data_IF_019446963549
#
_entry.id   IF_019446963549
#
_cell.length_a   1.000
_cell.length_b   1.000
_cell.length_c   1.000
_cell.angle_alpha   90.00
_cell.angle_beta   90.00
_cell.angle_gamma   90.00
#
_symmetry.space_group_name_H-M   'P 1'
#
loop_
_entity.id
_entity.type
_entity.pdbx_description
1 polymer ?
#
# COMPACT_ATOMS: atom_id res chain seq x y z
N UNK A 1 -13.95 -1.67 -1.74
CA UNK A 1 -12.81 -1.41 -1.16
C UNK A 1 -12.14 -2.58 -1.14
N UNK A 2 -10.79 -2.68 -0.28
CA UNK A 2 -10.73 -3.79 0.22
C UNK A 2 -10.13 -3.77 1.36
N UNK A 3 -10.31 -4.75 2.26
CA UNK A 3 -9.70 -5.03 3.61
C UNK A 3 -8.07 -5.91 3.87
N UNK A 4 -7.27 -5.42 4.26
CA UNK A 4 -6.41 -6.16 5.17
C UNK A 4 -6.26 -6.11 6.59
N UNK A 5 -6.33 -7.77 6.72
CA UNK A 5 -6.24 -7.99 8.26
C UNK A 5 -4.90 -7.32 8.80
N UNK A 6 -4.16 -6.81 9.76
CA UNK A 6 -2.63 -6.74 9.98
C UNK A 6 -2.84 -8.07 11.10
N UNK A 7 -2.03 -8.77 11.08
CA UNK A 7 -0.96 -9.62 11.74
C UNK A 7 -0.23 -8.77 13.10
N UNK A 8 -0.02 -8.02 12.94
CA UNK A 8 1.12 -7.27 13.68
C UNK A 8 0.23 -5.42 13.44
N UNK A 9 -0.71 -5.35 14.45
CA UNK A 9 -1.17 -4.13 14.27
C UNK A 9 -0.47 -2.46 14.77
N UNK A 10 -0.14 -1.83 14.22
CA UNK A 10 -0.06 -0.43 14.35
C UNK A 10 -0.32 0.40 14.55
N UNK A 11 1.00 1.53 15.05
CA UNK A 11 -0.43 2.75 16.17
C UNK A 11 0.05 4.09 15.18
N UNK A 12 -1.27 4.34 15.33
CA UNK A 12 -1.48 5.89 14.70
C UNK A 12 -2.02 6.80 15.60
N UNK A 13 -1.00 7.74 15.97
CA UNK A 13 -1.86 8.82 16.97
C UNK A 13 -2.66 8.08 18.17
N UNK A 14 -2.39 7.58 18.77
CA UNK A 14 -2.55 6.62 20.06
C UNK A 14 -3.31 5.73 19.31
N UNK A 15 -4.00 5.39 18.54
CA UNK A 15 -5.07 4.14 18.21
C UNK A 15 -4.51 3.20 17.58
N UNK A 16 -4.81 2.10 17.78
CA UNK A 16 -4.32 0.91 16.85
C UNK A 16 -4.60 0.33 15.74
N UNK A 17 -4.26 0.35 15.10
CA UNK A 17 -4.88 0.11 13.20
C UNK A 17 -4.58 -1.48 13.06
N UNK A 18 -5.75 -2.08 13.03
CA UNK A 18 -5.49 -3.56 13.23
C UNK A 18 -5.76 -3.96 11.42
N UNK A 19 -6.76 -3.24 10.60
CA UNK A 19 -7.22 -3.39 9.72
C UNK A 19 -6.46 -2.24 8.51
N UNK A 20 -6.17 -2.19 6.82
CA UNK A 20 -6.31 -1.25 5.79
C UNK A 20 -6.94 -1.28 5.47
N UNK A 21 -7.92 -0.24 5.07
CA UNK A 21 -8.77 0.20 3.95
C UNK A 21 -8.19 0.00 2.78
N UNK A 22 -8.12 -0.27 1.62
CA UNK A 22 -7.52 -0.10 0.23
C UNK A 22 -7.95 0.36 -0.85
N UNK A 23 -8.19 1.14 -1.28
CA UNK A 23 -8.99 1.33 -2.56
C UNK A 23 -8.55 0.57 -3.52
N UNK A 24 -10.16 1.04 -4.14
CA UNK A 24 -10.59 -0.33 -5.43
C UNK A 24 -9.82 0.07 -6.79
N UNK A 25 -9.43 0.83 -6.89
CA UNK A 25 -9.15 1.78 -8.01
C UNK A 25 -7.21 2.02 -7.78
N UNK A 26 -6.17 2.01 -8.53
CA UNK A 26 -5.57 2.80 -8.87
C UNK A 26 -5.76 3.74 -9.53
N UNK A 27 -5.70 5.08 -8.97
CA UNK A 27 -5.23 6.69 -9.91
C UNK A 27 -4.19 6.83 -9.74
N UNK A 28 -4.40 8.35 -10.60
CA UNK A 28 -2.80 8.64 -10.74
C UNK A 28 -1.94 9.30 -9.63
N UNK A 29 -2.95 9.66 -8.67
CA UNK A 29 -2.16 10.09 -7.60
C UNK A 29 -1.41 9.08 -6.63
N UNK A 30 -1.95 8.19 -6.82
CA UNK A 30 -1.16 6.35 -5.97
C UNK A 30 -0.02 6.38 -6.91
N UNK A 31 -0.24 6.29 -8.45
CA UNK A 31 0.95 6.01 -9.34
C UNK A 31 2.14 7.27 -8.86
N UNK A 32 2.03 8.67 -8.86
CA UNK A 32 2.88 9.47 -8.34
C UNK A 32 3.42 9.29 -6.87
N UNK A 33 2.74 8.56 -6.45
CA UNK A 33 3.27 8.14 -4.78
C UNK A 33 4.48 7.55 -5.24
N UNK A 34 4.23 6.63 -6.06
CA UNK A 34 5.45 5.54 -5.78
C UNK A 34 5.90 5.87 -6.92
N UNK A 35 6.41 7.16 -7.86
CA UNK A 35 7.05 7.79 -8.60
C UNK A 35 7.89 8.54 -7.80
N UNK A 36 7.38 9.24 -7.01
CA UNK A 36 8.30 10.18 -6.33
C UNK A 36 8.86 9.39 -4.97
N UNK A 37 8.64 8.29 -4.79
CA UNK A 37 9.98 7.17 -4.02
C UNK A 37 11.01 6.74 -4.56
N UNK A 38 12.05 5.88 -3.66
CA UNK A 38 13.61 5.73 -4.23
C UNK A 38 13.36 4.10 -4.09
N UNK A 39 13.67 2.94 -4.61
CA UNK A 39 13.85 1.82 -4.32
C UNK A 39 12.20 1.21 -4.50
N UNK A 40 12.71 -0.44 -4.58
CA UNK A 40 11.59 -1.13 -4.69
C UNK A 40 10.65 -1.56 -3.48
N UNK A 41 11.40 -1.42 -2.62
CA UNK A 41 10.73 -1.37 -1.11
C UNK A 41 9.91 0.49 -0.80
N UNK A 42 10.85 0.88 -1.33
CA UNK A 42 10.06 2.71 -1.24
C UNK A 42 8.65 2.68 -2.05
N UNK A 43 8.99 2.39 -3.35
CA UNK A 43 7.56 2.58 -3.96
C UNK A 43 6.64 1.73 -3.55
N UNK A 44 6.68 0.66 -3.17
CA UNK A 44 5.85 -0.36 -2.39
C UNK A 44 5.12 0.21 -1.35
N UNK A 45 6.32 0.85 -0.49
CA UNK A 45 5.56 1.45 0.82
C UNK A 45 4.59 2.74 0.62
N UNK A 46 5.34 3.66 -0.33
CA UNK A 46 4.35 4.64 -0.95
C UNK A 46 2.95 4.46 -1.37
N UNK A 47 2.89 3.42 -2.26
CA UNK A 47 1.80 2.79 -2.71
C UNK A 47 1.00 2.79 -1.80
N UNK A 48 0.84 1.59 -0.85
CA UNK A 48 0.14 1.31 0.50
C UNK A 48 -0.03 2.61 1.25
N UNK A 49 0.84 3.42 1.47
CA UNK A 49 0.48 4.83 2.42
C UNK A 49 -0.79 4.73 1.51
N UNK A 50 -0.44 5.59 0.02
CA UNK A 50 -1.51 6.09 -0.70
C UNK A 50 -2.72 5.53 -0.94
N UNK A 51 -3.00 4.39 -1.01
CA UNK A 51 -4.19 3.47 -1.11
C UNK A 51 -4.85 3.06 0.10
N UNK A 52 -3.99 3.30 1.09
CA UNK A 52 -4.83 3.31 2.45
C UNK A 52 -5.16 4.73 3.60
N UNK A 53 -4.45 5.67 2.20
CA UNK A 53 -4.71 7.08 3.15
C UNK A 53 -3.77 7.40 4.48
N UNK A 54 -2.98 6.19 4.51
CA UNK A 54 -1.98 6.45 5.79
C UNK A 54 -0.85 7.63 5.38
N UNK A 55 -0.35 8.25 6.64
CA UNK A 55 0.83 8.70 6.71
C UNK A 55 2.07 7.80 6.15
N UNK A 56 3.16 8.25 6.25
CA UNK A 56 4.58 7.30 5.73
C UNK A 56 4.72 6.77 7.44
N UNK A 57 4.80 7.77 8.35
CA UNK A 57 5.02 6.97 9.72
C UNK A 57 4.35 6.26 10.16
N UNK A 58 3.21 5.71 9.77
CA UNK A 58 2.63 4.73 9.64
C UNK A 58 2.34 3.38 8.70
N UNK A 59 3.11 3.61 7.61
CA UNK A 59 3.46 2.48 7.11
C UNK A 59 5.14 2.24 7.35
N UNK A 60 5.71 3.03 7.69
CA UNK A 60 6.85 2.30 8.34
C UNK A 60 6.59 1.78 9.18
N UNK A 61 5.59 0.92 10.09
CA UNK A 61 5.67 0.28 11.36
C UNK A 61 5.23 -0.86 10.69
N UNK A 62 4.35 -0.89 9.27
CA UNK A 62 4.21 -2.26 9.06
C UNK A 62 5.12 -3.51 9.14
N UNK A 63 5.06 -4.81 9.44
CA UNK A 63 5.65 -5.61 9.51
C UNK A 63 5.83 -6.00 8.26
N UNK A 64 6.79 -6.98 8.15
CA UNK A 64 7.20 -7.28 6.95
C UNK A 64 6.16 -8.42 6.56
N UNK A 65 5.73 -9.38 7.09
CA UNK A 65 5.19 -10.27 7.07
C UNK A 65 3.56 -9.75 5.95
N UNK A 66 3.14 -8.44 6.88
CA UNK A 66 2.18 -8.18 6.44
C UNK A 66 2.32 -7.24 5.21
N UNK A 67 3.55 -6.54 5.03
CA UNK A 67 3.56 -6.37 3.69
C UNK A 67 3.52 -7.25 2.72
N UNK A 68 3.24 -8.40 3.03
CA UNK A 68 3.58 -9.59 1.93
C UNK A 68 1.86 -9.58 1.58
N UNK A 69 1.28 -9.53 2.24
CA UNK A 69 0.15 -9.69 2.09
C UNK A 69 -0.65 -8.25 1.46
N UNK A 70 -0.12 -7.39 2.04
CA UNK A 70 -0.82 -6.26 1.49
C UNK A 70 -0.12 -6.58 -0.37
N UNK A 71 1.18 -6.63 -0.44
CA UNK A 71 1.81 -6.74 -1.35
C UNK A 71 0.59 -7.34 -2.82
N UNK A 72 0.53 -8.59 -2.34
CA UNK A 72 -0.17 -9.60 -3.00
C UNK A 72 -1.75 -8.96 -3.26
N UNK A 73 -2.55 -8.21 -2.53
CA UNK A 73 -3.98 -7.45 -2.18
C UNK A 73 -3.47 -6.60 -4.23
N UNK A 74 -2.21 -5.58 -3.77
CA UNK A 74 -2.14 -4.20 -4.26
C UNK A 74 -2.05 -5.34 -5.95
N UNK A 75 -1.28 -6.30 -6.24
CA UNK A 75 -0.41 -6.77 -7.30
C UNK A 75 -1.89 -7.04 -8.05
N UNK A 76 -2.97 -7.15 -7.82
CA UNK A 76 -4.48 -7.36 -8.85
C UNK A 76 -4.64 -6.11 -8.98
N UNK A 77 -4.46 -4.96 -8.47
CA UNK A 77 -4.42 -3.66 -9.57
C UNK A 77 -3.30 -3.32 -10.52
N UNK A 78 -1.74 -3.94 -10.17
CA UNK A 78 -1.21 -3.76 -11.03
C UNK A 78 -1.41 -5.04 -12.52
N UNK A 79 -1.83 -5.73 -11.87
CA UNK A 79 -1.84 -6.94 -13.12
C UNK A 79 -3.38 -6.44 -14.39
N UNK A 80 -4.20 -5.12 -13.13
CA UNK A 80 -4.96 -4.89 -14.33
C UNK A 80 -4.61 -3.60 -15.24
N UNK A 81 -3.25 -3.13 -14.95
CA UNK A 81 -3.14 -1.75 -15.41
C UNK A 81 -2.39 -2.47 -16.94
N UNK A 82 -3.38 -1.97 -18.18
CA UNK A 82 -3.08 -1.85 -19.58
C UNK A 82 -1.58 -1.59 -19.74
N UNK A 83 -0.89 -1.10 -19.24
CA UNK A 83 0.22 -0.24 -19.04
C UNK A 83 1.58 -1.32 -19.02
N UNK A 84 1.23 -1.89 -18.06
CA UNK A 84 2.23 -3.26 -17.77
C UNK A 84 2.62 -3.91 -19.42
N UNK A 85 1.42 -3.66 -20.13
CA UNK A 85 1.46 -5.31 -21.40
C UNK A 85 2.44 -4.60 -21.68
N UNK A 86 2.28 -3.76 -21.78
CA UNK A 86 3.42 -3.36 -22.65
C UNK A 86 4.35 -3.28 -22.87
N UNK A 87 4.32 -3.14 -22.90
CA UNK A 87 4.99 -2.92 -23.53
C UNK A 87 5.53 -2.96 -23.75
#
# INVERSE_FOLDING_TARGET
>A
MSVITLKHPIILNDQQITELKLADRLKIKHMKAMDAASGEIGKIAALIGALAELPMAAVDQIDAEDVAAITEAVSHFLDLSPATGGM
#
